data_IF_854708466919
#
_entry.id   IF_854708466919
#
_cell.length_a   1.000
_cell.length_b   1.000
_cell.length_c   1.000
_cell.angle_alpha   90.00
_cell.angle_beta   90.00
_cell.angle_gamma   90.00
#
_symmetry.space_group_name_H-M   'P 1'
#
loop_
_entity.id
_entity.type
_entity.pdbx_description
1 polymer ?
#
# COMPACT_ATOMS: atom_id res chain seq x y z
N UNK A 1 13.20 -2.93 -27.67
CA UNK A 1 12.02 -3.53 -27.51
C UNK A 1 11.68 -4.67 -26.17
N UNK A 2 13.08 -5.01 -25.51
CA UNK A 2 12.69 -5.33 -24.42
C UNK A 2 11.95 -5.42 -23.27
N UNK A 3 12.46 -4.10 -23.08
CA UNK A 3 12.34 -3.12 -21.70
C UNK A 3 10.37 -3.04 -21.58
N UNK A 4 10.08 -2.93 -22.90
CA UNK A 4 7.80 -2.58 -22.68
C UNK A 4 7.80 -3.40 -22.11
N UNK A 5 7.98 -4.84 -22.30
CA UNK A 5 7.26 -5.91 -21.38
C UNK A 5 8.37 -6.25 -20.13
N UNK A 6 9.03 -5.35 -19.28
CA UNK A 6 9.45 -5.52 -18.38
C UNK A 6 8.70 -4.96 -17.23
N UNK A 7 7.98 -5.38 -16.03
CA UNK A 7 8.52 -4.70 -14.98
C UNK A 7 9.45 -4.58 -13.66
N UNK A 8 9.41 -3.35 -13.33
CA UNK A 8 10.58 -3.86 -12.29
C UNK A 8 9.98 -3.20 -10.48
N UNK A 9 10.16 -3.79 -9.87
CA UNK A 9 9.86 -3.43 -8.18
C UNK A 9 10.88 -2.92 -8.06
N UNK A 10 10.64 -1.66 -7.26
CA UNK A 10 11.64 -1.02 -6.68
C UNK A 10 11.65 -1.33 -4.77
N UNK A 11 12.35 -1.78 -4.11
CA UNK A 11 11.91 -2.49 -2.56
C UNK A 11 12.96 -1.75 -1.86
N UNK A 12 13.08 -1.47 -0.49
CA UNK A 12 13.53 -1.15 0.53
C UNK A 12 14.05 -2.97 0.62
N UNK A 13 15.70 -3.14 1.46
CA UNK A 13 16.37 -4.42 1.39
C UNK A 13 15.74 -5.73 2.13
N UNK A 14 15.01 -5.58 2.93
CA UNK A 14 14.04 -6.26 4.09
C UNK A 14 13.03 -7.01 2.94
N UNK A 15 12.23 -5.83 2.14
CA UNK A 15 11.20 -6.36 1.41
C UNK A 15 11.97 -6.91 0.49
N UNK A 16 12.71 -6.31 -0.25
CA UNK A 16 13.28 -7.12 -1.70
C UNK A 16 13.78 -8.39 -1.31
N UNK A 17 14.57 -8.86 -0.09
CA UNK A 17 14.83 -9.90 0.18
C UNK A 17 13.49 -11.03 0.24
N UNK A 18 12.44 -10.60 1.20
CA UNK A 18 11.64 -11.15 1.23
C UNK A 18 10.38 -11.30 -0.14
N UNK A 19 10.55 -10.64 -0.86
CA UNK A 19 9.91 -10.75 -2.08
C UNK A 19 11.06 -11.99 -3.41
N UNK A 20 12.16 -12.00 -3.26
CA UNK A 20 13.38 -12.82 -4.29
C UNK A 20 12.77 -14.13 -3.71
N UNK A 21 12.59 -13.82 -1.94
CA UNK A 21 12.25 -15.61 -1.71
C UNK A 21 11.10 -16.55 -1.61
N UNK A 22 10.00 -15.03 -2.54
CA UNK A 22 8.83 -15.49 -2.66
C UNK A 22 7.86 -15.85 -1.28
N UNK A 23 8.41 -14.81 -0.13
CA UNK A 23 7.58 -14.68 0.76
C UNK A 23 6.75 -13.58 1.00
N UNK A 24 6.69 -12.97 0.30
CA UNK A 24 5.55 -12.08 0.08
C UNK A 24 4.61 -11.49 -0.66
N UNK A 25 3.44 -12.37 -0.35
CA UNK A 25 1.83 -12.97 -0.68
C UNK A 25 1.92 -12.16 -1.87
N UNK A 26 1.64 -10.31 -1.27
CA UNK A 26 1.27 -9.37 -2.08
C UNK A 26 2.02 -9.39 -3.54
N UNK A 27 3.41 -9.06 -3.22
CA UNK A 27 4.13 -9.06 -4.51
C UNK A 27 4.22 -10.47 -5.20
N UNK A 28 4.25 -11.19 -4.63
CA UNK A 28 4.00 -12.86 -5.40
C UNK A 28 2.72 -12.78 -6.23
N UNK A 29 1.07 -12.65 -5.85
CA UNK A 29 0.21 -12.38 -6.62
C UNK A 29 -0.20 -11.60 -7.30
N UNK A 30 0.77 -10.19 -7.33
CA UNK A 30 1.00 -9.24 -8.45
C UNK A 30 2.04 -9.59 -9.74
N UNK A 31 3.46 -10.31 -9.11
CA UNK A 31 4.44 -11.05 -9.91
C UNK A 31 3.47 -11.76 -10.79
N UNK A 32 2.40 -12.95 -10.24
CA UNK A 32 2.29 -13.95 -10.93
C UNK A 32 1.41 -13.44 -12.09
N UNK A 33 0.32 -12.39 -11.92
CA UNK A 33 -0.54 -11.88 -12.41
C UNK A 33 0.18 -10.94 -13.99
N UNK A 34 1.47 -10.93 -13.44
CA UNK A 34 2.06 -9.88 -14.55
C UNK A 34 2.77 -10.70 -15.41
N UNK A 35 3.29 -11.66 -14.96
CA UNK A 35 3.65 -13.16 -16.16
C UNK A 35 2.72 -13.59 -16.75
N UNK A 36 1.73 -13.71 -16.07
CA UNK A 36 0.72 -14.82 -17.04
C UNK A 36 0.44 -13.39 -18.08
N UNK A 37 0.19 -12.07 -17.65
CA UNK A 37 0.11 -10.97 -18.95
C UNK A 37 0.99 -11.15 -19.85
N UNK A 38 2.87 -12.16 -19.94
CA UNK A 38 3.02 -11.97 -20.54
C UNK A 38 4.72 -10.96 -20.33
N UNK A 39 4.67 -10.21 -19.09
CA UNK A 39 6.03 -9.76 -18.81
C UNK A 39 6.86 -10.47 -17.74
N UNK A 40 8.14 -9.83 -18.27
CA UNK A 40 9.09 -10.33 -17.07
C UNK A 40 9.34 -9.39 -16.02
N UNK A 41 9.68 -9.92 -15.16
CA UNK A 41 9.25 -9.30 -13.95
C UNK A 41 11.41 -9.24 -13.13
N UNK A 42 11.37 -8.10 -12.57
CA UNK A 42 12.86 -7.84 -11.92
C UNK A 42 12.52 -7.05 -10.48
N UNK A 43 13.57 -7.63 -9.91
CA UNK A 43 13.44 -6.51 -8.32
C UNK A 43 14.82 -5.94 -8.06
N UNK A 44 14.32 -5.30 -7.57
CA UNK A 44 15.99 -3.84 -7.38
C UNK A 44 15.20 -3.19 -6.05
N UNK A 45 16.37 -3.02 -6.01
CA UNK A 45 16.46 -2.03 -4.22
C UNK A 45 15.94 -0.27 -4.81
N UNK A 46 15.69 0.30 -4.30
CA UNK A 46 15.20 1.74 -3.95
C UNK A 46 16.69 2.94 -3.63
N UNK A 47 17.49 2.42 -3.85
CA UNK A 47 18.89 3.25 -3.66
C UNK A 47 19.05 4.07 -4.69
N UNK A 48 19.70 5.50 -4.29
CA UNK A 48 19.98 6.44 -5.51
C UNK A 48 20.55 6.32 -6.55
N UNK A 49 21.64 4.81 -6.68
CA UNK A 49 22.19 4.51 -7.70
C UNK A 49 21.10 3.62 -8.41
N UNK A 50 20.03 3.28 -8.09
CA UNK A 50 19.14 2.64 -9.15
C UNK A 50 17.81 3.79 -9.65
N UNK A 51 17.38 4.99 -8.91
CA UNK A 51 17.13 6.27 -9.28
C UNK A 51 17.74 6.33 -11.24
N UNK A 52 19.17 6.19 -11.27
CA UNK A 52 19.72 6.72 -12.39
C UNK A 52 19.96 5.89 -13.27
N UNK A 53 19.82 4.38 -13.03
CA UNK A 53 19.74 3.05 -13.95
C UNK A 53 17.96 3.48 -14.62
N UNK A 54 16.80 3.65 -13.26
CA UNK A 54 16.09 3.99 -13.98
C UNK A 54 15.60 4.87 -14.73
N UNK A 55 16.07 5.79 -14.93
CA UNK A 55 16.21 7.14 -16.13
C UNK A 55 16.34 6.82 -17.60
N UNK A 56 16.52 5.82 -17.74
CA UNK A 56 16.60 5.01 -19.55
C UNK A 56 15.79 3.96 -19.28
N UNK A 57 15.18 3.39 -18.19
CA UNK A 57 14.30 2.57 -18.47
C UNK A 57 13.10 2.95 -18.93
N UNK A 58 12.63 2.36 -20.37
CA UNK A 58 10.88 2.04 -21.02
C UNK A 58 10.01 1.08 -20.57
N UNK A 59 10.32 1.05 -19.71
CA UNK A 59 9.52 -0.19 -18.75
C UNK A 59 8.36 0.50 -17.62
N UNK A 60 7.86 -0.67 -16.97
CA UNK A 60 6.81 -0.36 -16.21
C UNK A 60 7.81 -0.45 -14.44
N UNK A 61 7.43 0.32 -13.47
CA UNK A 61 8.01 0.33 -12.68
C UNK A 61 7.23 0.61 -11.55
N UNK A 62 7.07 -0.74 -9.96
CA UNK A 62 6.06 -0.39 -9.32
C UNK A 62 7.34 0.05 -7.77
N UNK A 63 6.62 0.86 -7.26
CA UNK A 63 7.95 1.09 -5.87
C UNK A 63 6.97 0.65 -4.88
N UNK A 64 7.46 0.76 -3.68
CA UNK A 64 6.71 0.81 -2.48
C UNK A 64 7.04 2.05 -1.66
N UNK A 65 5.75 2.18 -1.05
CA UNK A 65 5.61 3.58 -0.29
C UNK A 65 6.39 4.79 -0.76
N UNK A 66 6.54 4.76 -2.15
CA UNK A 66 7.67 6.14 -2.52
C UNK A 66 6.59 6.19 -3.86
N UNK A 67 7.16 7.89 -4.15
CA UNK A 67 6.53 8.24 -5.40
C UNK A 67 7.24 8.07 -6.29
N UNK A 68 6.33 7.50 -7.49
CA UNK A 68 6.67 6.90 -8.59
C UNK A 68 7.93 7.81 -9.73
N UNK A 69 9.17 7.01 -9.84
CA UNK A 69 10.18 7.92 -10.62
C UNK A 69 9.89 8.48 -12.00
N UNK A 70 8.43 8.18 -12.30
CA UNK A 70 8.19 8.47 -14.07
C UNK A 70 7.31 8.10 -14.39
N UNK A 71 6.85 8.64 -15.77
CA UNK A 71 4.91 8.23 -15.67
C UNK A 71 4.22 6.63 -15.94
N UNK A 72 5.54 5.99 -16.07
CA UNK A 72 5.04 4.66 -16.20
C UNK A 72 5.43 3.87 -14.85
N UNK A 73 5.38 4.29 -13.72
CA UNK A 73 5.39 4.28 -12.50
C UNK A 73 3.80 4.08 -11.88
N UNK A 74 4.19 3.14 -11.10
CA UNK A 74 2.96 3.22 -9.80
C UNK A 74 3.50 3.03 -8.42
N UNK A 75 2.83 3.22 -7.35
CA UNK A 75 3.61 2.75 -6.47
C UNK A 75 2.66 1.73 -5.49
N UNK A 76 2.99 1.30 -4.55
CA UNK A 76 1.67 0.35 -3.99
C UNK A 76 2.41 0.21 -2.58
N UNK A 77 0.99 -0.28 -1.78
CA UNK A 77 1.61 0.30 -0.32
C UNK A 77 0.01 -0.49 0.53
N UNK A 78 0.14 -0.95 2.15
CA UNK A 78 -0.64 -1.29 2.48
C UNK A 78 -1.81 -0.03 2.64
N UNK A 79 -3.38 -0.32 2.31
CA UNK A 79 -3.92 0.44 2.75
C UNK A 79 -4.98 0.71 3.97
N UNK A 80 -4.23 1.74 5.11
CA UNK A 80 -4.50 1.37 6.57
C UNK A 80 -4.26 0.24 7.56
N UNK A 81 -5.23 -0.77 7.00
CA UNK A 81 -5.32 -2.03 7.49
C UNK A 81 -5.16 -3.28 7.20
N UNK A 82 -4.92 -4.48 7.83
CA UNK A 82 -4.29 -5.65 6.61
C UNK A 82 -6.02 -6.21 6.45
N UNK A 83 -6.59 -6.41 5.27
CA UNK A 83 -5.45 -7.11 4.41
C UNK A 83 -4.90 -5.92 2.79
N UNK A 84 -5.92 -5.06 3.01
CA UNK A 84 -5.74 -4.27 2.27
C UNK A 84 -4.22 -3.53 1.69
N UNK A 85 -4.24 -3.53 0.22
CA UNK A 85 -3.13 -2.88 -0.52
C UNK A 85 -3.68 -2.12 -1.70
N UNK A 86 -3.19 -1.09 -1.80
CA UNK A 86 -3.46 0.11 -2.79
C UNK A 86 -2.22 -0.36 -3.79
N UNK A 87 -2.58 0.12 -5.36
CA UNK A 87 -1.76 0.29 -6.11
C UNK A 87 -2.40 1.73 -6.94
N UNK A 88 -1.11 2.48 -6.57
CA UNK A 88 -1.58 3.80 -6.91
C UNK A 88 -0.33 4.34 -8.30
N UNK A 89 -1.02 5.48 -8.46
CA UNK A 89 -0.26 6.33 -9.71
C UNK A 89 0.83 7.50 -8.85
N UNK A 90 0.29 7.45 -7.70
CA UNK A 90 1.22 8.73 -6.72
C UNK A 90 1.44 8.45 -4.88
N UNK A 91 2.58 8.08 -4.72
CA UNK A 91 2.83 7.96 -3.72
C UNK A 91 1.78 9.12 -2.07
N UNK A 92 1.10 9.96 -2.86
CA UNK A 92 0.39 11.11 -1.80
C UNK A 92 -0.97 10.28 -1.81
N UNK A 93 -1.27 9.56 -0.35
CA UNK A 93 -2.61 8.89 0.03
C UNK A 93 -3.86 9.47 -0.45
N UNK A 94 -3.54 10.64 0.32
CA UNK A 94 -4.87 12.49 -0.44
C UNK A 94 -5.71 12.27 -1.40
N UNK A 95 -4.72 11.72 -2.35
CA UNK A 95 -5.39 11.77 -3.77
C UNK A 95 -5.25 10.16 -4.52
N UNK A 96 -5.44 8.87 -3.34
CA UNK A 96 -5.79 7.93 -3.90
C UNK A 96 -7.37 8.04 -4.25
N UNK A 97 -7.72 7.07 -5.40
CA UNK A 97 -8.99 6.62 -5.82
C UNK A 97 -9.24 6.32 -4.72
N UNK A 98 -9.12 5.46 -3.22
CA UNK A 98 -10.19 4.90 -2.15
C UNK A 98 -10.18 6.30 -1.76
N UNK A 99 -9.28 7.17 -1.50
CA UNK A 99 -10.15 8.91 -0.59
C UNK A 99 -10.62 9.70 -1.42
N UNK A 100 -10.68 9.74 -2.47
CA UNK A 100 -11.07 10.60 -3.55
C UNK A 100 -12.59 9.76 -3.78
N UNK A 101 -12.93 8.49 -3.58
CA UNK A 101 -14.18 8.24 -4.02
C UNK A 101 -15.64 8.40 -2.81
N UNK A 102 -16.64 8.82 -3.19
CA UNK A 102 -17.61 9.09 -2.68
C UNK A 102 -18.10 7.35 -2.07
N UNK A 103 -18.60 7.29 -0.69
CA UNK A 103 -19.38 6.58 0.01
C UNK A 103 -20.66 6.49 -0.31
N UNK A 104 -21.07 7.42 -0.44
CA UNK A 104 -22.78 7.60 -0.73
C UNK A 104 -23.04 6.86 -1.97
N UNK A 105 -24.25 5.72 -1.92
CA UNK A 105 -24.30 5.34 -3.82
C UNK A 105 -23.79 4.15 -3.83
N UNK A 106 -22.85 4.05 -3.03
CA UNK A 106 -22.09 2.60 -3.13
C UNK A 106 -22.70 1.45 -3.24
N UNK A 107 -23.02 0.23 -3.90
CA UNK A 107 -23.75 -1.09 -3.63
C UNK A 107 -23.18 -1.98 -3.05
N UNK A 108 -23.07 -1.80 -1.86
CA UNK A 108 -22.07 -3.26 -0.49
C UNK A 108 -23.15 -4.13 -0.37
N UNK A 109 -22.62 -5.26 -1.00
CA UNK A 109 -23.40 -6.90 -0.38
C UNK A 109 -23.08 -7.01 1.24
N UNK A 110 -23.94 -7.02 2.00
CA UNK A 110 -24.93 -6.65 3.28
C UNK A 110 -23.72 -7.84 4.18
N UNK A 111 -24.10 -9.08 2.77
CA UNK A 111 -23.57 -10.47 3.84
C UNK A 111 -21.99 -11.10 3.87
N UNK A 112 -21.55 -10.15 2.64
CA UNK A 112 -20.32 -10.37 2.28
C UNK A 112 -19.45 -9.64 3.40
N UNK A 113 -20.09 -8.20 3.26
CA UNK A 113 -19.42 -7.43 4.14
C UNK A 113 -19.40 -7.29 5.69
N UNK A 114 -20.66 -8.42 6.40
CA UNK A 114 -20.39 -8.71 7.65
C UNK A 114 -19.78 -10.02 7.92
N UNK A 115 -19.96 -10.69 6.55
CA UNK A 115 -18.89 -12.12 7.13
C UNK A 115 -17.57 -11.55 7.00
N UNK A 116 -16.96 -11.04 6.24
CA UNK A 116 -15.91 -10.04 6.59
C UNK A 116 -15.44 -9.74 7.95
N UNK A 117 -16.10 -8.37 8.05
CA UNK A 117 -16.02 -8.26 9.33
C UNK A 117 -15.90 -8.96 10.64
N UNK A 118 -16.68 -9.88 10.56
CA UNK A 118 -16.52 -11.38 11.60
C UNK A 118 -15.13 -11.57 11.65
N UNK A 119 -14.79 -11.87 10.76
CA UNK A 119 -14.09 -12.60 10.55
C UNK A 119 -12.56 -12.00 10.95
N UNK A 120 -12.55 -10.86 10.32
CA UNK A 120 -11.34 -9.97 10.87
C UNK A 120 -10.96 -9.29 12.39
N UNK A 121 -12.68 -8.98 12.81
CA UNK A 121 -12.77 -9.04 14.31
C UNK A 121 -11.90 -10.18 14.82
N UNK A 122 -12.54 -11.25 14.72
CA UNK A 122 -12.11 -12.29 15.52
C UNK A 122 -10.37 -12.61 15.16
N UNK A 123 -10.01 -12.27 14.43
CA UNK A 123 -8.63 -12.66 13.69
C UNK A 123 -8.08 -11.71 14.33
N UNK A 124 -8.35 -10.78 14.52
CA UNK A 124 -7.54 -9.11 15.23
C UNK A 124 -7.54 -8.72 16.94
N UNK A 125 -8.71 -9.75 17.50
CA UNK A 125 -9.19 -9.00 18.34
C UNK A 125 -9.72 -10.51 19.26
N UNK A 126 -9.68 -11.44 18.81
CA UNK A 126 -10.13 -12.46 19.51
C UNK A 126 -11.18 -12.96 20.53
N UNK A 127 -10.70 -13.28 21.88
CA UNK A 127 -11.57 -13.09 22.79
C UNK A 127 -11.78 -11.77 23.29
N UNK A 128 -11.40 -10.92 22.83
CA UNK A 128 -12.01 -9.25 23.21
C UNK A 128 -12.97 -9.30 22.75
N UNK A 129 -13.39 -9.75 21.65
CA UNK A 129 -14.86 -9.43 20.77
C UNK A 129 -16.01 -9.30 21.76
N UNK A 130 -16.30 -8.21 21.75
CA UNK A 130 -17.54 -8.19 22.94
C UNK A 130 -16.97 -7.46 24.12
N UNK A 131 -15.78 -7.40 24.28
CA UNK A 131 -15.44 -7.11 26.17
C UNK A 131 -15.22 -5.51 25.69
N UNK A 132 -15.45 -4.97 24.78
CA UNK A 132 -15.14 -3.53 24.67
C UNK A 132 -16.21 -2.60 25.77
N UNK A 133 -15.89 -2.15 26.39
CA UNK A 133 -15.89 -1.57 27.83
C UNK A 133 -16.92 0.20 27.21
N UNK A 134 -17.75 0.78 27.46
CA UNK A 134 -18.05 2.32 27.49
C UNK A 134 -17.86 2.88 28.49
N UNK A 135 -16.50 3.19 28.37
CA UNK A 135 -16.26 4.30 29.90
C UNK A 135 -16.44 6.11 30.08
N UNK A 136 -16.77 6.13 29.14
CA UNK A 136 -16.98 7.55 28.49
C UNK A 136 -15.82 8.66 28.16
N UNK A 137 -14.76 7.67 28.05
CA UNK A 137 -13.41 8.36 27.73
C UNK A 137 -13.24 8.91 25.82
N UNK A 138 -12.70 10.02 25.68
CA UNK A 138 -12.02 9.99 24.25
C UNK A 138 -10.55 9.49 24.41
N UNK A 139 -10.36 8.30 23.40
CA UNK A 139 -9.02 8.20 23.10
C UNK A 139 -8.14 8.92 21.89
N UNK A 140 -7.77 9.74 22.30
CA UNK A 140 -6.73 10.22 21.21
C UNK A 140 -5.26 9.87 20.99
N UNK A 141 -5.15 9.08 19.55
CA UNK A 141 -3.49 8.40 19.65
C UNK A 141 -3.14 9.55 18.93
N UNK A 142 -1.98 9.65 19.87
CA UNK A 142 -1.01 10.76 19.02
C UNK A 142 0.12 9.70 18.37
N UNK A 143 0.58 10.76 17.54
CA UNK A 143 1.58 10.15 16.32
C UNK A 143 3.19 10.60 17.33
N UNK A 144 3.77 9.72 17.31
CA UNK A 144 5.17 9.13 17.80
C UNK A 144 5.94 10.77 16.96
N UNK A 145 5.94 11.70 15.64
CA UNK A 145 6.37 12.36 15.67
C UNK A 145 5.54 14.09 16.07
N UNK A 146 4.74 14.23 17.36
CA UNK A 146 4.00 15.43 17.47
C UNK A 146 4.21 17.01 16.82
N UNK A 147 5.64 16.73 17.07
CA UNK A 147 6.38 17.98 16.71
C UNK A 147 6.89 18.48 14.97
N UNK A 148 6.24 17.70 14.09
CA UNK A 148 6.64 17.19 12.71
C UNK A 148 4.98 17.67 12.00
N UNK A 149 5.24 18.94 11.31
CA UNK A 149 3.95 19.09 10.89
C UNK A 149 4.33 18.57 9.02
N UNK A 150 3.44 17.84 9.11
CA UNK A 150 3.29 16.68 7.56
C UNK A 150 2.65 18.04 6.61
N UNK A 151 3.50 17.75 5.36
CA UNK A 151 2.63 18.58 4.21
C UNK A 151 1.00 18.52 3.94
N UNK A 152 0.37 17.27 4.30
CA UNK A 152 -0.82 17.13 4.32
C UNK A 152 -1.95 17.65 5.96
N UNK A 153 -1.39 17.97 6.68
CA UNK A 153 -1.85 18.39 7.78
C UNK A 153 -2.11 20.19 7.76
N UNK A 154 -3.40 20.35 8.32
CA UNK A 154 -3.74 21.60 8.70
C UNK A 154 -3.32 22.58 9.84
N UNK A 155 -2.77 21.70 10.64
CA UNK A 155 -2.36 22.09 11.80
C UNK A 155 -1.02 20.96 12.51
N UNK A 156 -0.29 21.70 13.46
CA UNK A 156 0.05 20.67 14.71
C UNK A 156 -0.88 20.04 15.21
N UNK A 157 -0.23 18.96 15.49
CA UNK A 157 -1.66 17.81 16.42
C UNK A 157 -0.55 18.75 18.02
N UNK A 158 -0.26 19.63 18.22
CA UNK A 158 -0.14 20.54 19.44
C UNK A 158 -0.18 21.31 19.47
N UNK A 159 -1.32 22.28 18.40
CA UNK A 159 -1.79 23.14 18.32
C UNK A 159 -2.68 23.46 19.20
#
# INVERSE_FOLDING_TARGET
MRDKKTVRFFLEPSLRDSAERGAHNFIGKVGDVLREAGFAIEVHGNGPDEAVRHASFDGWSIFHMEEPWGPRGVTFRRAYHYPFWGIESTGERWRWAVAEASFAGQRIDRREAQRFTRYWQERLFGEMVGQVRHEGFVYVPLQGRLTERRSFQSCSPLA
#
